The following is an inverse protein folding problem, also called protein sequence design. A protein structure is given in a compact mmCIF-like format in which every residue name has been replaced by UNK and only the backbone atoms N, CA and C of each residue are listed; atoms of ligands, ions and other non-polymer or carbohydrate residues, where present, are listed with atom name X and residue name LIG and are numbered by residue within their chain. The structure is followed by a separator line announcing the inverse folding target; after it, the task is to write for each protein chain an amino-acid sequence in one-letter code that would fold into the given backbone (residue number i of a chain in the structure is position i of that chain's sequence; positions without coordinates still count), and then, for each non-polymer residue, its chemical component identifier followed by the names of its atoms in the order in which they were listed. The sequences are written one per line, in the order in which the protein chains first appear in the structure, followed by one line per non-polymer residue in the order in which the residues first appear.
data_IF_544779451974
#
_entry.id   IF_544779451974
#
_cell.length_a   1.000
_cell.length_b   1.000
_cell.length_c   1.000
_cell.angle_alpha   90.00
_cell.angle_beta   90.00
_cell.angle_gamma   90.00
#
_symmetry.space_group_name_H-M   'P 1'
#
loop_
_entity.id
_entity.type
_entity.pdbx_description
1 polymer ?
#
# COMPACT_ATOMS: atom_id res chain seq x y z
N UNK A 1 -9.92 -25.36 -10.43
CA UNK A 1 -8.73 -25.47 -10.77
C UNK A 1 -7.69 -24.44 -10.81
N UNK A 2 -7.00 -24.06 -9.60
CA UNK A 2 -6.41 -22.97 -9.42
C UNK A 2 -5.46 -23.13 -10.37
N UNK A 3 -5.50 -22.05 -11.39
CA UNK A 3 -3.87 -21.72 -12.73
C UNK A 3 -3.04 -21.43 -11.70
N UNK A 4 -1.82 -22.14 -11.74
CA UNK A 4 -0.63 -22.26 -10.72
C UNK A 4 0.07 -20.79 -10.46
N UNK A 5 -0.31 -19.65 -10.52
CA UNK A 5 -0.06 -18.45 -10.48
C UNK A 5 -0.47 -17.90 -8.69
N UNK A 6 0.68 -17.06 -8.62
CA UNK A 6 0.62 -16.72 -7.19
C UNK A 6 -0.55 -15.96 -7.35
N UNK A 7 -1.51 -16.25 -5.76
CA UNK A 7 -2.46 -15.88 -5.48
C UNK A 7 -2.55 -14.18 -4.64
N UNK A 8 -1.19 -14.00 -4.18
CA UNK A 8 -1.83 -12.90 -3.70
C UNK A 8 -0.19 -12.51 -3.14
N UNK A 9 0.48 -10.94 -3.44
CA UNK A 9 1.96 -10.68 -3.06
C UNK A 9 1.63 -9.65 -1.80
N UNK A 10 2.22 -9.34 -0.87
CA UNK A 10 2.48 -8.52 0.07
C UNK A 10 3.98 -8.03 -0.43
N UNK A 11 3.86 -6.86 -0.25
CA UNK A 11 5.29 -5.80 -0.62
C UNK A 11 5.39 -4.91 0.56
N UNK A 12 7.02 -5.30 0.99
CA UNK A 12 7.34 -4.41 2.05
C UNK A 12 8.81 -3.83 1.60
N UNK A 13 8.32 -3.05 2.07
CA UNK A 13 9.63 -1.68 2.19
C UNK A 13 10.12 -1.58 3.23
N UNK A 14 11.64 -1.83 3.04
CA UNK A 14 12.13 -1.58 5.17
C UNK A 14 13.60 -1.07 5.15
N UNK A 15 13.95 -0.04 6.22
CA UNK A 15 15.00 0.99 5.89
C UNK A 15 14.98 1.16 7.67
N UNK A 16 16.23 0.56 7.85
CA UNK A 16 16.73 1.12 9.55
C UNK A 16 15.58 0.32 10.51
N UNK A 17 15.28 -0.87 10.18
CA UNK A 17 14.05 -1.75 10.83
C UNK A 17 14.46 -2.28 11.32
N UNK A 18 15.54 -3.01 12.13
CA UNK A 18 16.09 -3.91 13.03
C UNK A 18 15.59 -4.67 14.26
N UNK A 19 14.62 -3.13 14.67
CA UNK A 19 13.53 -3.58 16.10
C UNK A 19 12.37 -4.12 15.62
N UNK A 20 11.70 -4.21 14.58
CA UNK A 20 10.34 -4.06 14.50
C UNK A 20 9.80 -5.21 13.02
N UNK A 21 10.81 -5.41 12.18
CA UNK A 21 11.04 -6.06 10.84
C UNK A 21 10.30 -7.54 11.33
N UNK A 22 10.77 -8.37 12.28
CA UNK A 22 10.84 -9.61 12.63
C UNK A 22 8.95 -9.92 12.80
N UNK A 23 9.04 -8.79 14.10
CA UNK A 23 7.46 -9.19 14.57
C UNK A 23 6.50 -8.57 13.51
N UNK A 24 6.76 -8.31 12.47
CA UNK A 24 5.89 -7.78 11.15
C UNK A 24 6.02 -9.12 10.25
N UNK A 25 6.96 -9.22 9.95
CA UNK A 25 7.32 -10.48 9.13
C UNK A 25 6.46 -12.02 9.47
N UNK A 26 6.80 -11.96 10.83
CA UNK A 26 5.86 -13.30 11.50
C UNK A 26 4.61 -13.12 11.71
N UNK A 27 3.35 -11.71 11.72
CA UNK A 27 2.43 -11.37 11.66
C UNK A 27 1.52 -11.49 10.35
N UNK A 28 2.82 -11.20 8.95
CA UNK A 28 2.21 -11.40 7.46
C UNK A 28 2.39 -12.90 7.59
N UNK A 29 3.50 -13.68 7.58
CA UNK A 29 3.63 -15.28 7.19
C UNK A 29 2.47 -16.19 7.80
N UNK A 30 2.21 -15.59 9.18
CA UNK A 30 1.07 -16.57 9.97
C UNK A 30 -0.24 -16.53 8.91
N UNK A 31 -0.74 -15.45 7.60
CA UNK A 31 -1.63 -15.94 7.43
C UNK A 31 -1.59 -15.88 6.13
N UNK A 32 -0.51 -15.53 5.11
CA UNK A 32 0.16 -16.13 3.86
C UNK A 32 -0.59 -17.63 3.63
N UNK A 33 -1.48 -18.12 2.54
CA UNK A 33 -1.61 -19.52 1.88
C UNK A 33 -0.35 -19.73 1.14
N UNK A 34 -0.66 -21.19 0.77
CA UNK A 34 0.61 -21.74 -0.11
C UNK A 34 0.67 -20.61 -1.60
N UNK A 35 -0.28 -20.47 -1.78
CA UNK A 35 0.25 -19.42 -3.33
C UNK A 35 0.36 -17.82 -3.33
N UNK A 36 0.34 -17.66 -1.94
CA UNK A 36 0.55 -16.23 -1.59
C UNK A 36 2.25 -15.93 -1.48
N UNK A 37 2.69 -14.61 -1.47
CA UNK A 37 4.45 -14.35 -1.31
C UNK A 37 4.34 -13.22 -0.66
N UNK A 38 5.70 -12.89 0.53
CA UNK A 38 5.61 -11.59 0.56
C UNK A 38 7.18 -10.70 0.33
N UNK A 39 6.77 -10.34 -0.49
CA UNK A 39 8.17 -9.40 -0.88
C UNK A 39 8.77 -8.22 -0.70
N UNK A 40 9.99 -8.63 0.16
CA UNK A 40 10.81 -7.29 0.75
C UNK A 40 11.55 -6.60 0.00
N UNK A 41 12.24 -4.87 0.36
CA UNK A 41 12.63 -4.77 -0.53
C UNK A 41 13.44 -4.10 0.49
N UNK A 42 14.61 -3.87 0.81
CA UNK A 42 15.54 -3.41 1.75
C UNK A 42 16.35 -2.26 0.80
N UNK A 43 15.74 -0.80 1.46
CA UNK A 43 16.30 0.21 0.26
C UNK A 43 17.61 0.19 1.60
N UNK A 44 18.74 -0.40 1.15
CA UNK A 44 20.09 -0.16 1.76
C UNK A 44 20.39 0.47 3.19
N UNK A 45 19.68 -0.21 4.44
CA UNK A 45 19.44 0.02 5.52
C UNK A 45 21.23 -0.31 6.15
N UNK A 46 21.67 0.60 6.36
CA UNK A 46 23.15 0.87 7.30
C UNK A 46 22.82 -0.38 8.81
N UNK A 47 22.20 -0.74 8.99
CA UNK A 47 21.91 -1.15 10.52
C UNK A 47 21.63 -2.85 10.20
N UNK A 48 21.33 -4.06 11.02
CA UNK A 48 20.95 -5.10 11.30
C UNK A 48 19.66 -5.88 10.41
N UNK A 49 18.97 -4.83 9.85
CA UNK A 49 17.76 -5.00 9.68
C UNK A 49 18.05 -6.24 8.52
N UNK A 50 18.70 -6.09 7.31
CA UNK A 50 18.44 -7.37 6.47
C UNK A 50 19.05 -8.42 6.96
N UNK A 51 20.04 -8.56 7.95
CA UNK A 51 20.46 -9.66 9.20
C UNK A 51 19.01 -10.84 9.49
N UNK A 52 18.34 -9.76 10.63
CA UNK A 52 17.38 -9.36 11.30
C UNK A 52 16.39 -10.33 10.12
N UNK A 53 16.05 -9.93 8.55
CA UNK A 53 15.12 -10.45 8.12
C UNK A 53 15.45 -11.85 7.80
N UNK A 54 16.59 -12.17 7.39
CA UNK A 54 16.81 -13.26 7.03
C UNK A 54 17.13 -14.16 8.12
N UNK A 55 17.62 -13.86 9.18
CA UNK A 55 17.86 -14.90 10.48
C UNK A 55 16.07 -14.94 11.00
N UNK A 56 14.94 -14.52 10.73
CA UNK A 56 13.49 -14.64 10.72
C UNK A 56 13.14 -15.69 9.73
N UNK A 57 13.57 -15.16 8.70
CA UNK A 57 12.51 -16.09 7.29
C UNK A 57 13.26 -17.70 8.04
N UNK A 58 14.84 -17.56 7.96
CA UNK A 58 14.97 -19.17 8.42
C UNK A 58 14.28 -19.57 9.26
N UNK A 59 14.02 -18.94 10.66
CA UNK A 59 13.80 -19.55 11.92
C UNK A 59 11.82 -19.55 11.70
N UNK A 60 11.91 -19.11 10.77
CA UNK A 60 10.19 -19.46 10.13
C UNK A 60 10.28 -20.74 9.07
N UNK A 61 11.30 -21.11 8.92
CA UNK A 61 11.57 -22.15 7.32
C UNK A 61 10.79 -21.52 6.29
N UNK A 62 11.04 -20.20 6.14
CA UNK A 62 9.54 -19.66 5.34
C UNK A 62 10.20 -19.83 3.66
N UNK A 63 9.74 -20.30 2.77
CA UNK A 63 10.32 -20.15 1.53
C UNK A 63 9.40 -19.37 -0.06
N UNK A 64 8.32 -19.04 1.15
CA UNK A 64 7.20 -17.75 0.65
C UNK A 64 7.76 -16.48 0.24
N UNK A 65 9.13 -15.99 0.74
CA UNK A 65 9.70 -14.35 1.02
C UNK A 65 10.98 -14.41 -0.12
N UNK A 66 10.17 -13.54 -0.89
CA UNK A 66 11.74 -13.37 -1.99
C UNK A 66 12.26 -11.36 -1.36
N UNK A 67 13.35 -12.31 -0.61
CA UNK A 67 14.16 -10.42 -0.28
C UNK A 67 15.30 -10.28 -0.87
N UNK A 68 15.37 -8.79 -1.71
CA UNK A 68 15.79 -8.00 -2.55
C UNK A 68 16.42 -6.33 -1.89
N UNK A 69 17.06 -5.85 -1.95
CA UNK A 69 18.11 -4.88 -1.60
C UNK A 69 18.20 -3.56 -2.78
N UNK A 70 17.98 -2.29 -2.75
CA UNK A 70 18.43 -1.56 -3.43
C UNK A 70 19.99 -1.10 -3.45
N UNK A 71 20.54 -0.61 -4.41
CA UNK A 71 22.04 -0.17 -4.67
C UNK A 71 22.46 0.66 -3.65
N UNK A 72 21.71 1.29 -3.43
CA UNK A 72 21.54 3.20 -2.47
C UNK A 72 20.67 3.13 -2.04
N UNK A 73 20.41 4.02 -0.86
CA UNK A 73 18.88 4.83 -0.75
C UNK A 73 18.20 5.43 -1.33
N UNK A 74 16.72 5.05 -2.07
CA UNK A 74 16.04 5.28 -3.15
C UNK A 74 14.96 6.03 -2.35
N UNK A 75 14.32 5.86 -1.18
CA UNK A 75 13.60 6.43 -0.27
C UNK A 75 12.27 5.41 -0.85
N UNK A 76 11.50 5.38 0.54
CA UNK A 76 10.31 4.46 0.53
C UNK A 76 9.11 4.36 -0.36
N UNK A 77 9.34 5.28 -1.28
CA UNK A 77 8.41 5.38 -2.42
C UNK A 77 8.96 4.34 -3.32
N UNK A 78 10.25 5.01 -3.71
CA UNK A 78 10.69 3.78 -4.76
C UNK A 78 11.18 2.44 -4.96
N UNK A 79 11.33 2.40 -3.13
CA UNK A 79 11.44 0.90 -2.54
C UNK A 79 10.19 -0.06 -2.70
N UNK A 80 8.64 0.59 -2.38
CA UNK A 80 8.02 0.26 -2.46
C UNK A 80 7.30 -0.28 -3.84
N UNK A 81 7.83 1.32 -5.12
CA UNK A 81 7.97 0.92 -6.00
C UNK A 81 8.30 -0.62 -6.88
N UNK A 82 9.73 -0.61 -6.40
CA UNK A 82 10.53 -1.63 -6.68
C UNK A 82 10.29 -3.09 -6.00
N UNK A 83 9.50 -3.09 -5.01
CA UNK A 83 8.43 -4.31 -4.17
C UNK A 83 7.16 -4.60 -5.08
N UNK A 84 6.22 -3.68 -5.76
CA UNK A 84 5.28 -3.78 -6.48
C UNK A 84 5.75 -4.22 -7.53
N UNK A 85 6.74 -4.07 -8.86
CA UNK A 85 7.56 -4.64 -9.52
C UNK A 85 8.51 -6.32 -10.03
N UNK A 86 8.11 -6.39 -8.45
CA UNK A 86 8.49 -7.45 -8.48
C UNK A 86 7.45 -8.93 -7.95
N UNK A 87 6.68 -8.22 -7.59
CA UNK A 87 5.13 -8.83 -6.85
C UNK A 87 4.42 -9.65 -8.09
N UNK A 88 4.03 -10.95 -8.23
CA UNK A 88 3.35 -11.50 -8.71
C UNK A 88 1.93 -12.15 -8.66
N UNK A 89 1.60 -11.54 -7.65
CA UNK A 89 0.00 -12.21 -7.13
C UNK A 89 -0.81 -11.08 -7.66
N UNK A 90 -1.86 -11.87 -7.93
CA UNK A 90 -2.58 -11.19 -8.53
C UNK A 90 -3.71 -10.33 -7.94
N UNK A 91 -3.56 -10.06 -6.55
CA UNK A 91 -3.73 -8.65 -5.43
C UNK A 91 -2.56 -8.37 -4.66
N UNK A 92 -2.07 -7.57 -4.76
CA UNK A 92 -0.92 -7.26 -4.14
C UNK A 92 -1.18 -5.86 -2.74
N UNK A 93 -0.74 -6.57 -1.92
CA UNK A 93 -0.90 -5.78 -0.19
C UNK A 93 0.37 -4.80 -0.03
N UNK A 94 0.02 -3.38 1.05
CA UNK A 94 1.40 -3.46 1.14
C UNK A 94 1.59 -3.25 2.30
N UNK A 95 2.89 -3.22 3.18
CA UNK A 95 3.01 -3.17 4.50
C UNK A 95 4.08 -2.43 4.38
N UNK A 96 3.83 -1.71 6.14
CA UNK A 96 5.39 -1.17 6.35
C UNK A 96 5.84 -2.18 7.42
N UNK A 97 7.10 -1.75 7.84
CA UNK A 97 8.33 -2.43 8.43
C UNK A 97 7.75 -2.97 10.17
N UNK A 98 7.37 -2.01 10.17
CA UNK A 98 6.91 -1.42 11.76
C UNK A 98 5.93 -1.57 12.60
N UNK A 99 4.76 -1.93 11.83
CA UNK A 99 3.50 -2.38 12.39
C UNK A 99 3.18 -4.01 12.16
N UNK A 100 1.77 -4.24 12.99
CA UNK A 100 1.58 -5.41 12.66
C UNK A 100 0.00 -6.12 12.68
N UNK A 101 -0.37 -7.14 11.27
CA UNK A 101 -1.15 -7.20 11.01
C UNK A 101 -2.49 -7.81 11.77
N UNK A 102 -3.76 -7.35 11.94
CA UNK A 102 -4.50 -8.03 12.30
C UNK A 102 -5.12 -9.37 12.24
N UNK A 103 -5.39 -10.40 12.79
CA UNK A 103 -6.02 -11.73 12.11
C UNK A 103 -7.00 -11.12 11.61
N UNK A 104 -7.05 -12.18 10.23
CA UNK A 104 -8.18 -12.32 8.87
C UNK A 104 -8.12 -11.00 8.21
N UNK A 105 -7.27 -10.19 8.24
CA UNK A 105 -6.75 -8.91 7.32
C UNK A 105 -6.65 -10.00 6.05
N UNK A 106 -5.91 -10.73 5.39
CA UNK A 106 -5.41 -11.19 4.56
C UNK A 106 -6.69 -11.38 3.58
N UNK A 107 -7.22 -12.40 3.99
CA UNK A 107 -8.73 -12.57 3.54
C UNK A 107 -9.89 -11.82 3.18
N UNK A 108 -9.90 -10.66 4.58
CA UNK A 108 -10.64 -9.51 3.95
C UNK A 108 -10.22 -8.32 2.92
N UNK A 109 -8.65 -8.46 3.04
CA UNK A 109 -8.63 -7.62 2.09
C UNK A 109 -8.56 -7.98 0.28
N UNK A 110 -8.91 -9.19 0.38
CA UNK A 110 -8.67 -10.05 -0.67
C UNK A 110 -10.34 -10.08 -0.91
N UNK A 111 -11.50 -10.45 -0.06
CA UNK A 111 -12.96 -10.02 -0.15
C UNK A 111 -13.01 -8.62 -0.50
N UNK A 112 -12.51 -7.68 -0.04
CA UNK A 112 -12.83 -6.66 -0.74
C UNK A 112 -12.27 -5.95 -1.99
N UNK A 113 -11.09 -6.52 -2.10
CA UNK A 113 -11.24 -6.54 -3.65
C UNK A 113 -11.79 -7.51 -4.69
N UNK A 114 -12.74 -8.14 -4.35
CA UNK A 114 -13.77 -8.91 -5.46
C UNK A 114 -14.09 -8.10 -6.55
N UNK A 115 -15.26 -7.08 -6.10
CA UNK A 115 -15.05 -5.97 -6.80
C UNK A 115 -14.92 -4.70 -7.28
N UNK A 116 -13.84 -4.47 -6.19
CA UNK A 116 -13.03 -3.03 -6.43
C UNK A 116 -11.77 -3.54 -7.10
N UNK A 117 -10.62 -2.22 -7.56
CA UNK A 117 -9.22 -2.36 -7.96
C UNK A 117 -8.38 -1.94 -6.92
N UNK A 118 -8.73 -1.15 -5.59
CA UNK A 118 -8.15 -0.70 -4.82
C UNK A 118 -9.33 -1.15 -3.39
N UNK A 119 -8.64 -1.16 -2.21
CA UNK A 119 -9.23 -1.40 -0.97
C UNK A 119 -8.31 -0.90 0.08
N UNK A 120 -8.92 -0.23 1.10
CA UNK A 120 -7.83 0.88 2.08
C UNK A 120 -9.00 0.21 3.13
N UNK A 121 -8.16 -0.31 4.37
CA UNK A 121 -8.55 -0.50 5.62
C UNK A 121 -8.88 0.38 6.87
N UNK A 122 -9.34 0.42 7.80
CA UNK A 122 -9.07 1.10 9.24
C UNK A 122 -7.98 0.52 10.07
N UNK A 123 -7.03 1.29 10.59
CA UNK A 123 -5.77 0.72 11.64
C UNK A 123 -6.42 0.85 12.89
N UNK A 124 -5.87 0.59 14.14
CA UNK A 124 -5.50 0.51 15.39
C UNK A 124 -4.20 0.99 15.95
N UNK A 125 -4.10 1.69 17.06
CA UNK A 125 -2.88 1.72 17.53
C UNK A 125 -2.20 0.55 18.15
N UNK A 126 -1.14 0.34 17.91
CA UNK A 126 -0.60 -1.16 18.99
C UNK A 126 -0.27 -0.49 20.46
N UNK A 127 -0.54 -1.29 21.60
CA UNK A 127 -0.84 -1.07 23.03
C UNK A 127 -1.34 -0.15 23.05
N UNK A 128 -2.15 0.37 22.73
CA UNK A 128 -3.11 1.33 22.94
C UNK A 128 -4.95 0.98 22.90
N UNK A 129 -5.00 -0.78 23.61
CA UNK A 129 -6.63 -0.72 23.48
C UNK A 129 -7.65 -0.06 22.14
N UNK A 130 -7.23 -0.26 20.91
CA UNK A 130 -7.96 0.00 20.40
C UNK A 130 -8.30 2.06 19.92
N UNK A 131 -7.21 2.75 20.62
CA UNK A 131 -7.64 4.14 20.17
C UNK A 131 -6.64 4.04 18.78
N UNK A 132 -7.47 4.96 18.21
CA UNK A 132 -7.37 5.39 16.99
C UNK A 132 -6.71 7.12 17.05
N UNK A 133 -5.50 7.11 15.61
CA UNK A 133 -5.50 8.82 15.47
C UNK A 133 -6.30 9.54 15.37
N UNK A 134 -6.40 10.83 15.29
CA UNK A 134 -7.43 11.86 15.15
C UNK A 134 -8.21 11.94 13.56
N UNK A 135 -8.47 11.13 12.89
CA UNK A 135 -8.50 10.89 11.90
C UNK A 135 -9.94 9.70 11.69
N UNK A 136 -10.62 10.25 10.98
CA UNK A 136 -12.24 9.53 10.85
C UNK A 136 -11.39 8.25 10.16
N UNK A 137 -12.60 7.60 10.94
CA UNK A 137 -12.46 5.98 10.29
C UNK A 137 -13.12 5.96 8.53
N UNK A 138 -12.25 4.94 7.95
CA UNK A 138 -12.96 5.03 6.71
C UNK A 138 -14.36 4.28 6.76
N UNK A 139 -15.58 4.14 6.63
CA UNK A 139 -16.62 3.47 6.11
C UNK A 139 -16.81 2.98 4.50
N UNK A 140 -17.52 2.11 4.85
CA UNK A 140 -18.11 1.56 3.72
C UNK A 140 -19.26 2.41 2.48
N UNK A 141 -19.87 2.99 3.45
CA UNK A 141 -20.90 4.03 2.81
C UNK A 141 -19.88 5.16 2.03
N UNK A 142 -18.43 5.62 2.16
CA UNK A 142 -17.67 6.24 1.66
C UNK A 142 -17.05 5.73 0.48
N UNK A 143 -17.28 4.32 -0.26
CA UNK A 143 -16.24 3.52 -1.18
C UNK A 143 -17.22 4.26 -2.45
N UNK A 144 -17.83 4.82 -2.42
CA UNK A 144 -18.79 5.14 -3.81
C UNK A 144 -18.77 6.44 -3.61
N UNK A 145 -18.50 7.39 -2.95
CA UNK A 145 -18.66 8.95 -2.71
C UNK A 145 -16.95 9.28 -3.03
N UNK A 146 -16.65 9.12 -4.72
CA UNK A 146 -15.21 8.70 -5.31
C UNK A 146 -14.70 10.76 -4.84
N UNK A 147 -15.61 11.65 -5.67
CA UNK A 147 -15.38 13.00 -5.85
C UNK A 147 -15.12 13.59 -3.88
N UNK A 148 -16.44 12.94 -3.07
CA UNK A 148 -15.97 13.55 -2.02
C UNK A 148 -14.38 12.91 -1.43
N UNK A 149 -13.84 11.58 -1.80
CA UNK A 149 -13.05 11.48 -1.11
C UNK A 149 -11.93 12.49 -1.77
N UNK A 150 -11.76 12.56 -2.82
CA UNK A 150 -10.82 13.33 -3.73
C UNK A 150 -10.87 14.59 -3.13
N UNK A 151 -11.97 15.21 -2.39
CA UNK A 151 -12.22 16.60 -1.92
C UNK A 151 -11.25 16.56 -0.58
N UNK A 152 -11.77 15.12 -0.29
CA UNK A 152 -11.35 15.12 1.44
C UNK A 152 -9.36 14.71 1.89
N UNK A 153 -8.96 13.79 0.55
CA UNK A 153 -7.65 14.08 0.17
C UNK A 153 -6.95 15.28 0.08
N UNK A 154 -7.61 16.13 -0.88
CA UNK A 154 -6.75 17.30 -0.86
C UNK A 154 -7.11 18.41 0.12
N UNK A 155 -7.83 18.35 0.93
CA UNK A 155 -8.30 18.96 1.98
C UNK A 155 -7.26 18.52 3.55
N UNK A 156 -6.58 17.46 3.47
CA UNK A 156 -6.42 16.72 4.27
C UNK A 156 -7.43 16.07 5.13
N UNK A 157 -8.20 15.95 4.93
CA UNK A 157 -9.38 15.27 6.11
C UNK A 157 -9.02 14.20 6.03
N UNK A 158 -8.96 13.37 4.75
CA UNK A 158 -8.82 11.66 4.64
C UNK A 158 -7.29 11.30 4.64
N UNK A 159 -6.87 10.75 5.72
CA UNK A 159 -5.55 10.21 5.23
C UNK A 159 -5.62 8.35 4.46
N UNK A 160 -5.15 8.12 3.78
CA UNK A 160 -5.06 6.64 3.56
C UNK A 160 -3.73 6.19 4.27
N UNK A 161 -3.76 5.13 4.38
CA UNK A 161 -2.25 4.49 4.51
C UNK A 161 -1.76 3.31 4.24
N UNK A 162 -0.76 3.27 3.69
CA UNK A 162 -0.30 2.13 2.53
C UNK A 162 -0.41 0.92 3.34
N UNK A 163 0.21 0.74 4.75
CA UNK A 163 -0.28 -0.77 5.37
C UNK A 163 -1.31 -0.89 5.34
N UNK A 164 -2.35 0.06 5.25
CA UNK A 164 -3.99 -0.73 5.66
C UNK A 164 -4.28 -1.19 4.09
N UNK A 165 -3.22 -0.84 3.10
CA UNK A 165 -3.67 -0.75 1.61
C UNK A 165 -3.72 -2.11 0.88
N UNK A 166 -4.56 -2.15 -0.31
CA UNK A 166 -3.80 -2.97 -1.50
C UNK A 166 -4.86 -2.92 -2.71
N UNK A 167 -4.61 -3.67 -3.36
CA UNK A 167 -4.96 -3.39 -5.18
C UNK A 167 -4.80 -4.75 -6.23
N UNK A 168 -5.69 -4.64 -6.55
CA UNK A 168 -5.55 -6.01 -7.69
C UNK A 168 -4.25 -5.16 -8.86
N UNK A 169 -3.23 -6.36 -9.36
CA UNK A 169 -2.79 -6.28 -10.10
C UNK A 169 -3.09 -5.37 -11.22
N UNK A 170 -4.04 -5.74 -12.10
CA UNK A 170 -4.88 -5.06 -13.40
C UNK A 170 -4.97 -3.06 -12.83
N UNK A 171 -5.14 -2.91 -11.38
CA UNK A 171 -4.78 -1.36 -11.42
C UNK A 171 -3.21 -0.99 -11.67
N UNK A 172 -1.89 -2.09 -11.83
CA UNK A 172 -0.48 -1.27 -12.33
C UNK A 172 -0.84 -1.17 -13.67
N UNK A 173 -1.60 -1.72 -14.45
CA UNK A 173 -1.32 -1.32 -16.32
C UNK A 173 -2.48 -0.13 -16.33
N UNK A 174 -3.75 -0.54 -15.27
CA UNK A 174 -4.14 0.83 -15.23
C UNK A 174 -3.89 1.77 -14.21
N UNK A 175 -2.73 2.48 -14.35
CA UNK A 175 -1.97 3.50 -14.38
C UNK A 175 -1.32 3.72 -12.35
N UNK A 176 -1.14 2.72 -12.09
CA UNK A 176 -0.56 2.79 -10.50
C UNK A 176 0.71 2.61 -10.56
N UNK A 177 1.52 2.36 -11.37
CA UNK A 177 2.91 2.33 -11.98
C UNK A 177 3.41 3.17 -13.48
N UNK A 178 4.46 3.39 -13.37
CA UNK A 178 5.51 3.79 -12.38
C UNK A 178 4.22 4.90 -11.66
N UNK A 179 5.22 4.68 -10.27
CA UNK A 179 4.53 6.22 -9.36
C UNK A 179 5.65 7.43 -10.13
N UNK A 180 4.80 8.37 -10.28
CA UNK A 180 4.59 10.08 -10.98
C UNK A 180 6.01 10.45 -9.91
N UNK A 181 7.06 11.11 -11.18
CA UNK A 181 8.71 11.26 -9.89
C UNK A 181 8.48 12.11 -9.14
N UNK A 182 7.35 13.16 -9.63
CA UNK A 182 7.13 14.17 -8.00
C UNK A 182 6.05 13.88 -7.11
N UNK A 183 5.81 12.63 -7.39
CA UNK A 183 4.94 11.79 -5.92
C UNK A 183 6.80 11.62 -5.39
N UNK A 184 7.14 11.84 -4.10
CA UNK A 184 8.27 12.06 -3.62
C UNK A 184 8.07 11.36 -1.83
N UNK A 185 6.70 11.35 -1.22
CA UNK A 185 6.13 10.59 -0.29
C UNK A 185 4.91 10.69 -0.68
N UNK A 186 3.95 9.91 0.54
CA UNK A 186 2.53 9.28 -0.27
C UNK A 186 2.14 8.59 -0.61
N UNK A 187 2.94 7.50 -1.29
CA UNK A 187 2.82 6.56 -2.29
C UNK A 187 1.36 6.06 -2.22
N UNK A 188 0.77 6.00 -1.02
CA UNK A 188 -0.63 5.52 -0.72
C UNK A 188 -1.67 6.23 -0.67
N UNK A 189 -1.29 7.56 -0.48
CA UNK A 189 -2.85 8.46 -1.12
C UNK A 189 -2.44 8.59 -3.07
N UNK A 190 -1.39 8.77 -3.84
CA UNK A 190 -1.45 7.89 -4.94
C UNK A 190 -2.29 6.98 -5.51
N UNK A 191 -2.33 6.09 -4.62
CA UNK A 191 -2.80 4.94 -5.17
C UNK A 191 -4.54 4.83 -4.85
N UNK A 192 -4.72 5.59 -3.53
CA UNK A 192 -6.57 5.87 -2.84
C UNK A 192 -6.44 7.09 -3.88
N UNK A 193 -6.01 7.84 -4.93
CA UNK A 193 -6.54 8.95 -5.81
C UNK A 193 -6.97 7.97 -7.08
N UNK A 194 -6.01 7.52 -7.87
CA UNK A 194 -5.95 6.17 -8.52
C UNK A 194 -7.13 5.38 -8.59
N UNK A 195 -7.31 4.61 -7.29
CA UNK A 195 -8.69 4.15 -6.86
C UNK A 195 -10.24 5.23 -7.45
N UNK A 196 -10.09 6.02 -6.25
CA UNK A 196 -10.89 7.33 -6.49
C UNK A 196 -11.13 7.55 -7.66
N UNK A 197 -10.22 7.93 -8.64
CA UNK A 197 -10.42 8.83 -10.13
C UNK A 197 -11.37 7.68 -11.26
N UNK A 198 -10.68 5.82 -10.52
CA UNK A 198 -11.39 4.91 -11.67
C UNK A 198 -12.88 4.55 -11.05
N UNK A 199 -13.62 5.28 -10.39
CA UNK A 199 -14.55 4.80 -9.56
C UNK A 199 -14.94 3.72 -8.62
N UNK A 200 -13.67 3.08 -8.49
CA UNK A 200 -12.84 1.72 -7.96
C UNK A 200 -12.39 1.40 -6.67
N UNK A 201 -12.82 1.90 -5.28
CA UNK A 201 -11.81 1.72 -4.26
C UNK A 201 -13.10 0.75 -3.50
N UNK A 202 -12.43 0.44 -2.84
CA UNK A 202 -13.35 -0.19 -1.53
C UNK A 202 -12.98 0.32 -0.28
N UNK A 203 -13.58 0.60 0.34
CA UNK A 203 -13.20 1.17 2.05
C UNK A 203 -13.38 -0.37 3.13
N UNK A 204 -12.86 -0.46 3.90
CA UNK A 204 -13.54 -1.70 5.09
C UNK A 204 -13.34 -1.15 6.38
N UNK A 205 -14.31 -1.16 6.93
CA UNK A 205 -14.69 -0.60 8.75
C UNK A 205 -13.81 -1.18 9.64
N UNK A 206 -13.25 -2.31 9.36
CA UNK A 206 -12.28 -3.30 10.49
C UNK A 206 -11.25 -3.11 10.49
N UNK A 207 -10.12 -2.61 11.43
CA UNK A 207 -8.87 -2.44 11.62
C UNK A 207 -8.90 -3.58 10.64
N UNK A 208 -7.77 -3.48 10.08
CA UNK A 208 -6.65 -4.32 9.21
C UNK A 208 -5.12 -4.37 10.12
N UNK A 209 -4.84 -3.59 10.77
CA UNK A 209 -3.71 -3.05 10.82
C UNK A 209 -3.41 -2.60 12.43
N UNK A 210 -2.40 -2.81 13.22
CA UNK A 210 -2.19 -2.31 14.14
C UNK A 210 -1.10 -1.32 13.97
N UNK A 211 -0.81 -0.67 14.09
CA UNK A 211 0.11 0.82 13.78
C UNK A 211 0.79 1.14 14.89
N UNK A 212 2.38 0.63 15.14
CA UNK A 212 3.37 1.02 15.64
C UNK A 212 3.81 2.72 15.95
N UNK A 213 3.68 3.19 17.17
CA UNK A 213 4.10 4.64 17.06
C UNK A 213 5.57 4.88 17.50
N UNK A 214 6.39 5.20 16.87
CA UNK A 214 8.04 5.52 17.54
C UNK A 214 8.42 6.88 16.75
N UNK A 215 9.65 7.11 17.53
CA UNK A 215 9.92 8.38 17.00
C UNK A 215 10.73 8.77 16.09
N UNK A 216 10.67 7.40 14.57
CA UNK A 216 11.09 7.00 13.73
C UNK A 216 9.94 7.31 12.37
N UNK A 217 8.77 7.32 12.42
CA UNK A 217 7.48 7.07 11.86
C UNK A 217 7.71 8.16 10.74
N UNK A 218 7.66 7.87 9.39
CA UNK A 218 7.25 9.32 8.46
C UNK A 218 6.16 9.73 8.77
N UNK A 219 5.19 9.30 9.50
CA UNK A 219 4.26 10.61 9.47
C UNK A 219 4.25 11.52 10.60
N UNK A 220 4.76 12.94 10.59
CA UNK A 220 4.81 13.79 11.54
C UNK A 220 3.77 14.05 12.62
N UNK A 221 3.96 14.15 13.70
CA UNK A 221 3.15 14.18 14.84
C UNK A 221 2.81 15.89 14.86
N UNK A 222 3.21 16.81 14.44
CA UNK A 222 3.21 18.20 14.55
C UNK A 222 2.61 19.39 13.40
N UNK A 223 2.47 20.09 14.13
CA UNK A 223 1.52 21.30 12.51
C UNK A 223 2.68 21.40 11.08
N UNK A 224 2.34 21.22 10.76
CA UNK A 224 2.81 21.43 9.26
C UNK A 224 2.96 22.82 8.90
N UNK A 225 4.50 24.11 8.24
CA UNK A 225 3.99 25.27 8.38
C UNK A 225 3.47 25.08 6.57
N UNK A 226 3.41 26.51 6.46
CA UNK A 226 2.23 26.83 5.20
C UNK A 226 2.35 26.81 4.11
N UNK A 227 4.15 26.89 3.83
CA UNK A 227 4.89 26.30 2.72
C UNK A 227 4.86 24.64 2.23
N UNK A 228 4.96 24.15 3.48
CA UNK A 228 4.64 22.17 3.34
C UNK A 228 3.43 22.14 2.79
N UNK A 229 2.23 22.55 3.43
CA UNK A 229 1.12 22.79 3.25
C UNK A 229 0.87 22.87 1.73
N UNK A 230 1.26 23.84 0.97
CA UNK A 230 1.10 24.60 -0.34
C UNK A 230 1.72 23.82 -1.10
N UNK A 231 2.83 23.27 -0.83
CA UNK A 231 3.78 21.98 -1.55
C UNK A 231 2.78 20.70 -2.33
N UNK A 232 2.58 20.35 -0.93
CA UNK A 232 1.42 19.22 -1.00
C UNK A 232 0.60 18.90 -1.88
N UNK A 233 0.03 20.10 -1.29
CA UNK A 233 -1.79 20.36 -2.14
C UNK A 233 -1.57 20.29 -3.67
N UNK A 234 -0.15 21.20 -3.83
CA UNK A 234 0.24 21.11 -5.27
C UNK A 234 0.71 20.01 -6.13
N UNK A 235 1.23 18.87 -4.83
CA UNK A 235 1.70 17.50 -5.37
C UNK A 235 0.29 17.03 -5.96
N UNK A 236 -0.84 16.99 -4.57
CA UNK A 236 -1.76 16.38 -4.68
C UNK A 236 -2.79 16.77 -6.17
N UNK A 237 -2.62 18.08 -6.31
CA UNK A 237 -3.57 18.33 -7.86
C UNK A 237 -2.96 17.80 -8.84
N UNK A 238 -1.55 17.83 -8.75
CA UNK A 238 -1.11 17.09 -10.17
C UNK A 238 -1.28 15.45 -10.01
N UNK A 239 -1.04 14.77 -9.04
CA UNK A 239 -1.24 13.51 -9.00
C UNK A 239 -2.91 13.02 -9.14
N UNK A 240 -3.88 13.73 -9.18
CA UNK A 240 -5.36 13.89 -9.47
C UNK A 240 -5.51 14.12 -11.35
N UNK A 241 -4.80 14.63 -11.45
CA UNK A 241 -4.60 15.49 -13.00
C UNK A 241 -3.91 14.26 -14.10
N UNK A 242 -2.83 13.42 -13.24
CA UNK A 242 -2.22 12.67 -14.05
C UNK A 242 -3.03 11.21 -13.89
N UNK A 243 -3.71 11.08 -12.36
CA UNK A 243 -4.15 9.81 -12.65
C UNK A 243 -5.58 9.82 -13.53
N UNK A 244 -6.42 11.02 -13.46
CA UNK A 244 -7.29 10.98 -14.84
C UNK A 244 -6.99 10.74 -16.32
N UNK A 245 -5.52 11.46 -16.11
CA UNK A 245 -5.05 11.38 -17.41
C UNK A 245 -4.75 9.70 -17.89
N UNK A 246 -3.90 8.91 -17.00
CA UNK A 246 -4.18 7.59 -17.17
C UNK A 246 -5.57 7.07 -17.26
N UNK A 247 -6.07 6.94 -16.26
CA UNK A 247 -7.61 6.38 -16.08
C UNK A 247 -8.49 6.73 -18.09
N UNK A 248 -7.98 7.88 -18.86
CA UNK A 248 -8.63 7.96 -20.09
C UNK A 248 -7.92 7.43 -21.14
N UNK A 249 -6.33 7.08 -20.57
CA UNK A 249 -5.64 6.53 -21.85
C UNK A 249 -6.26 4.87 -21.96
N UNK A 250 -5.94 4.19 -20.72
CA UNK A 250 -6.48 2.97 -20.81
C UNK A 250 -7.67 2.81 -20.82
N UNK A 251 -8.94 3.71 -20.51
CA UNK A 251 -9.98 3.31 -21.52
C UNK A 251 -9.95 3.62 -22.85
N UNK A 252 -9.39 4.34 -23.46
CA UNK A 252 -8.84 4.40 -25.46
C UNK A 252 -8.34 2.92 -25.66
N UNK A 253 -7.36 2.91 -24.56
CA UNK A 253 -6.74 1.11 -25.61
C UNK A 253 -7.87 0.09 -25.03
N UNK A 254 -8.50 0.04 -24.31
CA UNK A 254 -9.43 -1.13 -24.46
C UNK A 254 -10.51 -0.78 -25.13
N UNK A 255 -10.94 -0.08 -25.69
CA UNK A 255 -11.36 0.43 -26.50
C UNK A 255 -11.70 0.10 -28.11
N UNK A 256 -10.17 0.15 -28.48
CA UNK A 256 -9.15 0.44 -29.73
C UNK A 256 -8.75 -1.38 -29.75
N UNK A 257 -8.75 -2.18 -28.40
CA UNK A 257 -8.71 -3.73 -28.44
C UNK A 257 -9.63 -4.59 -29.03
N UNK A 258 -10.78 -3.65 -28.50
CA UNK A 258 -12.29 -4.43 -28.38
C UNK A 258 -12.88 -4.09 -30.53
N UNK A 259 -12.62 -3.01 -30.39
CA UNK A 259 -13.06 -3.23 -32.08
C UNK A 259 -12.04 -3.67 -33.04
N UNK A 260 -10.82 -4.67 -32.78
CA UNK A 260 -10.16 -5.41 -33.50
C UNK A 260 -10.17 -6.94 -33.12
N UNK A 261 -11.40 -6.91 -32.40
CA UNK A 261 -11.66 -8.48 -32.12
C UNK A 261 -13.08 -8.82 -32.70
N UNK A 262 -13.60 -7.67 -33.10
CA UNK A 262 -15.12 -7.90 -34.00
C UNK A 262 -15.02 -7.84 -35.14
#
# INVERSE_FOLDING_TARGET
MTDGGIRASVCMATYKGSEFVAEQIESIVAQLGPDDELVIVDDSSPDDTRAVIVQTVARLNESRVLLTSTDHNVGYVRAFEAAIRRARGRYVFLSDQDDVWTPGRHEAMIAGLSDALVVAGNHSILGRNGKRLWYPPLTDAMSTRHLANLFAIMIGYRPYFGCAMGFRREAIAGGILPIPSFITESHDVWIAITGNVRGSIRHLEQNVVERRLHGSNQTPLGIRGLGTIVRARRMLARAVLEAWRRARAAKHERRAAGTRGA
#
